data_IF_820154568404
#
_entry.id   IF_820154568404
#
_cell.length_a   1.000
_cell.length_b   1.000
_cell.length_c   1.000
_cell.angle_alpha   90.00
_cell.angle_beta   90.00
_cell.angle_gamma   90.00
#
_symmetry.space_group_name_H-M   'P 1'
#
loop_
_entity.id
_entity.type
_entity.pdbx_description
1 polymer ?
#
# COMPACT_ATOMS: atom_id res chain seq x y z
N UNK A 1 -10.88 -7.56 -25.05
CA UNK A 1 -10.58 -7.29 -23.58
C UNK A 1 -9.60 -6.38 -23.36
N UNK A 2 -10.92 -5.31 -22.36
CA UNK A 2 -11.12 -3.88 -22.02
C UNK A 2 -9.48 -3.83 -21.15
N UNK A 3 -8.49 -3.15 -22.04
CA UNK A 3 -7.15 -2.81 -20.68
C UNK A 3 -8.39 -1.37 -20.16
N UNK A 4 -8.13 -1.42 -18.91
CA UNK A 4 -8.40 -1.61 -17.42
C UNK A 4 -7.58 -0.35 -17.44
N UNK A 5 -7.57 0.67 -17.66
CA UNK A 5 -6.22 1.34 -17.30
C UNK A 5 -5.62 1.44 -16.11
N UNK A 6 -4.27 1.30 -15.97
CA UNK A 6 -3.57 1.14 -14.64
C UNK A 6 -4.10 1.79 -13.42
N UNK A 7 -4.82 2.84 -13.81
CA UNK A 7 -5.53 3.61 -12.33
C UNK A 7 -6.46 3.51 -11.90
N UNK A 8 -7.66 2.57 -12.71
CA UNK A 8 -9.12 1.99 -12.36
C UNK A 8 -8.69 0.79 -11.43
N UNK A 9 -7.73 0.18 -11.72
CA UNK A 9 -7.29 -1.40 -10.71
C UNK A 9 -6.56 -1.13 -9.24
N UNK A 10 -5.55 -0.06 -9.66
CA UNK A 10 -4.94 0.25 -8.53
C UNK A 10 -5.67 0.92 -7.22
N UNK A 11 -6.47 1.88 -7.91
CA UNK A 11 -7.75 2.47 -6.56
C UNK A 11 -8.43 1.56 -5.81
N UNK A 12 -8.66 0.25 -6.49
CA UNK A 12 -9.32 -1.03 -5.46
C UNK A 12 -8.29 -1.46 -4.77
N UNK A 13 -7.61 -2.18 -5.03
CA UNK A 13 -6.70 -3.19 -4.63
C UNK A 13 -5.64 -2.15 -3.01
N UNK A 14 -4.84 -1.60 -3.69
CA UNK A 14 -4.31 -0.38 -2.69
C UNK A 14 -5.12 0.60 -2.06
N UNK A 15 -6.55 0.65 -1.98
CA UNK A 15 -7.30 1.35 -1.14
C UNK A 15 -8.19 0.14 0.16
N UNK A 16 -7.95 -1.04 -0.34
CA UNK A 16 -8.15 -2.43 0.36
C UNK A 16 -6.75 -2.32 1.44
N UNK A 17 -6.13 -2.18 1.32
CA UNK A 17 -4.62 -2.16 1.64
C UNK A 17 -4.39 -1.55 2.94
N UNK A 18 -4.56 -0.13 2.29
CA UNK A 18 -4.36 1.04 3.38
C UNK A 18 -5.52 1.39 3.87
N UNK A 19 -6.12 0.93 4.10
CA UNK A 19 -8.01 1.27 4.73
C UNK A 19 -8.06 1.78 6.01
N UNK A 20 -6.94 1.36 6.72
CA UNK A 20 -6.85 2.10 8.28
C UNK A 20 -5.78 2.92 8.14
N UNK A 21 -4.63 3.44 7.14
CA UNK A 21 -4.08 3.91 7.23
C UNK A 21 -4.40 5.64 7.21
N UNK A 22 -4.23 6.75 7.59
CA UNK A 22 -4.19 8.13 7.60
C UNK A 22 -3.75 8.14 6.16
N UNK A 23 -4.09 9.62 6.13
CA UNK A 23 -3.57 9.78 4.58
C UNK A 23 -2.35 10.75 4.48
N UNK A 24 -1.38 10.82 5.56
CA UNK A 24 0.22 11.02 6.09
C UNK A 24 0.56 9.65 5.15
N UNK A 25 0.28 8.14 6.05
CA UNK A 25 1.00 7.12 6.03
C UNK A 25 0.28 6.54 4.41
N UNK A 26 -0.50 6.84 4.29
CA UNK A 26 -0.99 6.63 2.61
C UNK A 26 -0.25 7.08 1.67
N UNK A 27 0.24 8.55 1.74
CA UNK A 27 0.90 9.40 0.58
C UNK A 27 2.39 8.49 0.93
N UNK A 28 2.76 8.43 2.17
CA UNK A 28 4.01 7.95 2.22
C UNK A 28 4.55 6.36 1.84
N UNK A 29 3.43 5.67 1.98
CA UNK A 29 3.17 4.31 1.78
C UNK A 29 3.28 4.00 -0.15
N UNK A 30 2.22 5.04 -0.42
CA UNK A 30 2.76 5.35 -2.43
C UNK A 30 4.05 5.67 -2.31
N UNK A 31 4.63 6.63 -1.80
CA UNK A 31 6.17 7.02 -2.06
C UNK A 31 7.34 5.99 -2.19
N UNK A 32 6.91 5.59 -0.97
CA UNK A 32 8.01 3.55 -0.63
C UNK A 32 7.36 2.85 -1.80
N UNK A 33 6.57 2.52 -2.24
CA UNK A 33 6.10 1.62 -3.27
C UNK A 33 6.55 2.15 -5.17
N UNK A 34 6.72 3.70 -5.37
CA UNK A 34 7.45 4.18 -6.01
C UNK A 34 8.90 3.98 -6.27
N UNK A 35 9.57 4.16 -4.47
CA UNK A 35 10.93 4.07 -4.74
C UNK A 35 11.89 2.90 -4.63
N UNK A 36 10.85 1.59 -4.28
CA UNK A 36 11.34 0.23 -3.80
C UNK A 36 11.00 -0.83 -5.17
N UNK A 37 9.57 -0.55 -5.93
CA UNK A 37 9.44 -1.24 -6.55
C UNK A 37 8.43 -0.51 -7.98
N UNK A 38 9.34 0.40 -8.25
CA UNK A 38 8.82 1.07 -9.12
C UNK A 38 8.18 0.61 -10.75
N UNK A 39 9.27 -0.94 -10.88
CA UNK A 39 9.18 -1.66 -11.96
C UNK A 39 8.05 -2.74 -11.90
N UNK A 40 7.78 -3.25 -10.47
CA UNK A 40 6.96 -4.14 -9.75
C UNK A 40 5.02 -3.59 -10.05
N UNK A 41 5.45 -2.65 -9.51
CA UNK A 41 4.22 -1.84 -9.46
C UNK A 41 3.00 -1.94 -9.83
N UNK A 42 2.83 -2.36 -11.41
CA UNK A 42 2.10 -2.45 -12.44
C UNK A 42 1.53 -3.92 -12.30
N UNK A 43 2.26 -5.23 -12.08
CA UNK A 43 1.70 -6.24 -11.60
C UNK A 43 1.95 -6.66 -10.40
N UNK A 44 1.97 -6.14 -9.10
CA UNK A 44 1.75 -6.43 -7.75
C UNK A 44 0.67 -6.82 -7.56
N UNK A 45 0.44 -8.34 -7.02
CA UNK A 45 -0.77 -9.44 -6.67
C UNK A 45 -1.45 -8.29 -5.25
N UNK A 46 -2.47 -8.60 -5.11
CA UNK A 46 -3.04 -8.33 -3.79
C UNK A 46 -1.57 -8.45 -2.00
N UNK A 47 -1.76 -10.19 -2.53
CA UNK A 47 -0.65 -10.28 -1.17
C UNK A 47 0.53 -9.69 -0.89
N UNK A 48 1.39 -9.24 -2.48
CA UNK A 48 2.72 -8.12 -2.29
C UNK A 48 2.36 -7.33 -1.74
N UNK A 49 1.82 -6.14 -1.94
CA UNK A 49 0.76 -5.17 -1.62
C UNK A 49 0.69 -5.53 -0.26
N UNK A 50 0.30 -6.14 0.81
CA UNK A 50 0.00 -6.19 1.79
C UNK A 50 0.99 -6.39 2.63
N UNK A 51 2.04 -7.36 2.36
CA UNK A 51 3.07 -7.30 2.77
C UNK A 51 4.37 -6.52 2.56
N UNK A 52 4.34 -5.54 1.38
CA UNK A 52 5.05 -4.07 1.57
C UNK A 52 4.55 -3.24 2.16
N UNK A 53 2.78 -3.38 2.55
CA UNK A 53 2.71 -2.78 3.33
C UNK A 53 2.85 -2.51 4.99
N UNK A 54 3.21 -4.30 5.58
CA UNK A 54 3.40 -4.64 6.82
C UNK A 54 4.66 -4.39 6.82
N UNK A 55 5.74 -4.42 5.49
CA UNK A 55 6.97 -4.29 5.84
C UNK A 55 7.38 -2.04 6.04
N UNK A 56 6.51 -1.96 5.31
CA UNK A 56 6.34 -0.40 5.65
C UNK A 56 6.26 -0.24 6.89
N UNK A 57 4.76 -0.65 7.28
CA UNK A 57 4.12 0.27 8.78
C UNK A 57 5.36 -0.81 9.75
N UNK A 58 6.13 -2.06 9.87
CA UNK A 58 6.56 -2.47 11.35
C UNK A 58 7.83 -1.70 10.79
N UNK A 59 8.62 -0.69 9.70
CA UNK A 59 9.55 -0.49 10.09
C UNK A 59 9.51 1.34 10.14
N UNK A 60 8.21 2.09 10.04
CA UNK A 60 8.22 3.18 9.81
C UNK A 60 7.00 3.95 10.94
N UNK A 61 6.26 2.67 11.43
CA UNK A 61 5.15 2.90 12.50
C UNK A 61 5.21 1.88 13.50
N UNK A 62 6.36 1.75 14.53
CA UNK A 62 6.25 0.34 15.00
C UNK A 62 5.15 0.10 15.90
N UNK A 63 4.80 1.72 16.46
CA UNK A 63 3.70 1.30 17.76
C UNK A 63 2.45 1.54 16.86
N UNK A 64 1.83 1.10 15.93
CA UNK A 64 0.96 1.22 14.79
C UNK A 64 0.70 -0.61 14.59
N UNK A 65 -0.34 -0.45 14.77
CA UNK A 65 -0.70 -2.35 13.58
C UNK A 65 -0.39 -2.28 12.05
N UNK A 66 -0.39 -2.58 11.43
CA UNK A 66 0.29 -3.16 10.39
C UNK A 66 -0.82 -2.65 9.32
N UNK A 67 -2.15 -2.31 9.31
CA UNK A 67 -2.96 -1.82 8.72
C UNK A 67 -3.30 0.02 9.38
N UNK A 68 -1.97 0.49 10.21
CA UNK A 68 -2.43 1.59 10.14
C UNK A 68 -3.33 1.94 11.89
N UNK A 69 -3.56 1.44 12.52
CA UNK A 69 -4.52 1.23 13.41
C UNK A 69 -3.78 1.40 15.19
N UNK A 70 -3.58 2.58 15.83
CA UNK A 70 -2.81 2.98 16.87
C UNK A 70 -3.52 1.23 17.95
N UNK A 71 -2.45 0.90 18.35
CA UNK A 71 -3.20 0.21 19.83
C UNK A 71 -3.39 1.08 21.29
N UNK A 72 -4.69 1.06 21.13
CA UNK A 72 -5.50 2.18 22.04
C UNK A 72 -5.72 1.27 23.49
#
# INVERSE_FOLDING_TARGET
MAYKSDHDFRTGLFKQVVKGMDDYQDRRFHDYLRDNYSDEKDSMTYQMLLDAAKAFMSRNYPDYSWNGQKWI
#
